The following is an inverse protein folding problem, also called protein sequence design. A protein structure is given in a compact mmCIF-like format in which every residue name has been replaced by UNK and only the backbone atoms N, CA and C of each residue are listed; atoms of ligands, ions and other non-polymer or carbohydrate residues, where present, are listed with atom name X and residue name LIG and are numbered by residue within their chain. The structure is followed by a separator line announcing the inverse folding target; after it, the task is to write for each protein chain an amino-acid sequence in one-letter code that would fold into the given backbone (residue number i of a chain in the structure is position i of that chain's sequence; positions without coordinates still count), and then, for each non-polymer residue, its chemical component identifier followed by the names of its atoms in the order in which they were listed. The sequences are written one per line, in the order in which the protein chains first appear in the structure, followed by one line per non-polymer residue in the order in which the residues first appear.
data_IF_832976743847
#
_entry.id   IF_832976743847
#
_cell.length_a   1.000
_cell.length_b   1.000
_cell.length_c   1.000
_cell.angle_alpha   90.00
_cell.angle_beta   90.00
_cell.angle_gamma   90.00
#
_symmetry.space_group_name_H-M   'P 1'
#
loop_
_entity.id
_entity.type
_entity.pdbx_description
1 polymer ?
#
# COMPACT_ATOMS: atom_id res chain seq x y z
N UNK A 1 -3.61 18.55 45.08
CA UNK A 1 -4.22 18.87 44.26
C UNK A 1 -3.54 19.39 42.76
N UNK A 2 -3.55 18.36 41.55
CA UNK A 2 -2.24 17.93 40.80
C UNK A 2 -2.75 19.07 39.66
N UNK A 3 -1.28 19.69 39.00
CA UNK A 3 -1.77 20.46 38.05
C UNK A 3 -1.33 19.77 36.99
N UNK A 4 -2.11 20.30 35.83
CA UNK A 4 -2.03 19.21 34.02
C UNK A 4 -0.88 19.17 33.70
N UNK A 5 -0.25 17.89 32.79
CA UNK A 5 0.33 17.89 31.33
C UNK A 5 -0.21 17.10 30.48
N UNK A 6 -0.79 17.87 29.47
CA UNK A 6 -1.29 17.50 28.57
C UNK A 6 -0.23 17.56 27.27
N UNK A 7 0.21 16.70 26.72
CA UNK A 7 1.24 16.76 25.75
C UNK A 7 0.54 16.78 24.36
N UNK A 8 0.99 17.94 23.98
CA UNK A 8 0.29 18.49 22.85
C UNK A 8 1.26 17.86 21.51
N UNK A 9 1.16 16.66 20.88
CA UNK A 9 2.04 16.88 19.97
C UNK A 9 2.22 17.60 18.84
N UNK A 10 3.61 18.59 19.11
CA UNK A 10 3.47 19.54 18.14
C UNK A 10 3.98 18.75 16.58
N UNK A 11 2.94 18.43 15.35
CA UNK A 11 3.25 18.10 14.19
C UNK A 11 4.40 19.54 13.42
N UNK A 12 5.39 19.40 13.54
CA UNK A 12 6.69 19.97 13.28
C UNK A 12 6.44 19.41 11.37
N UNK A 13 5.58 20.02 10.62
CA UNK A 13 5.96 20.10 8.88
C UNK A 13 7.44 20.51 8.59
N UNK A 14 7.72 19.51 8.63
CA UNK A 14 9.36 19.99 7.50
C UNK A 14 8.93 20.59 6.09
N UNK A 15 8.57 21.73 6.44
CA UNK A 15 8.70 22.48 4.40
C UNK A 15 9.79 22.47 4.26
N UNK A 16 9.73 21.53 3.01
CA UNK A 16 11.19 21.69 1.73
C UNK A 16 11.29 22.77 1.42
N UNK A 17 11.73 23.93 1.94
CA UNK A 17 12.13 24.78 0.84
C UNK A 17 13.61 24.81 0.99
N UNK A 18 13.89 24.98 -0.63
CA UNK A 18 15.40 25.30 -0.79
C UNK A 18 15.14 26.23 -2.04
N UNK A 19 15.18 27.14 -1.65
CA UNK A 19 15.51 28.82 -2.43
C UNK A 19 16.77 28.71 -2.49
N UNK A 20 17.45 28.78 -3.91
CA UNK A 20 18.31 29.36 -4.41
C UNK A 20 20.25 29.48 -3.72
N UNK A 21 21.00 29.20 -4.44
CA UNK A 21 22.52 29.80 -4.68
C UNK A 21 22.94 29.69 -6.22
N UNK A 22 22.76 31.01 -7.00
CA UNK A 22 23.28 31.29 -8.55
C UNK A 22 24.98 31.02 -7.92
N UNK A 23 25.24 30.36 -9.31
CA UNK A 23 26.52 30.75 -9.63
C UNK A 23 27.39 30.41 -11.46
N UNK A 24 27.52 31.04 -12.11
CA UNK A 24 28.18 30.71 -13.52
C UNK A 24 29.42 30.56 -13.56
N UNK A 25 29.28 29.52 -14.37
CA UNK A 25 31.43 29.54 -14.95
C UNK A 25 31.12 28.36 -16.25
N UNK A 26 31.89 29.11 -17.45
CA UNK A 26 31.83 28.59 -18.63
C UNK A 26 33.15 27.51 -18.43
N UNK A 27 33.21 26.58 -19.09
CA UNK A 27 34.11 25.96 -19.49
C UNK A 27 34.60 24.64 -18.98
N UNK A 28 33.77 22.96 -19.88
CA UNK A 28 35.71 22.84 -20.16
C UNK A 28 34.97 20.64 -20.50
N UNK A 29 35.48 20.98 -21.92
CA UNK A 29 35.53 19.19 -22.44
C UNK A 29 35.83 18.41 -21.21
N UNK A 30 35.37 17.27 -20.60
CA UNK A 30 35.98 16.43 -19.92
C UNK A 30 34.70 14.96 -20.40
N UNK A 31 35.68 14.31 -21.29
CA UNK A 31 35.30 12.56 -21.50
C UNK A 31 35.32 12.09 -20.25
N UNK A 32 34.64 10.75 -19.67
CA UNK A 32 35.37 9.53 -19.54
C UNK A 32 33.90 9.28 -17.98
N UNK A 33 32.85 8.16 -17.31
CA UNK A 33 32.85 7.28 -18.31
C UNK A 33 31.22 7.36 -18.48
N UNK A 34 30.18 6.38 -18.99
CA UNK A 34 29.16 5.92 -19.07
C UNK A 34 29.30 4.92 -17.47
N UNK A 35 28.60 5.19 -16.76
CA UNK A 35 28.61 4.23 -15.22
C UNK A 35 27.89 2.73 -16.26
N UNK A 36 28.38 2.02 -16.31
CA UNK A 36 27.60 0.52 -16.62
C UNK A 36 26.82 -0.02 -15.24
N UNK A 37 25.52 0.23 -15.96
CA UNK A 37 24.42 -0.73 -15.54
C UNK A 37 24.47 -1.64 -13.69
N UNK A 38 24.34 -0.61 -12.71
CA UNK A 38 24.12 -1.29 -11.53
C UNK A 38 22.44 -1.60 -11.84
N UNK A 39 21.77 -2.46 -12.33
CA UNK A 39 20.56 -3.80 -11.77
C UNK A 39 20.58 -3.81 -10.46
N UNK A 40 19.61 -2.99 -9.65
CA UNK A 40 19.71 -3.84 -8.76
C UNK A 40 19.17 -4.76 -8.64
N UNK A 41 19.58 -6.22 -7.38
CA UNK A 41 19.96 -7.01 -7.60
C UNK A 41 18.15 -8.33 -8.12
N UNK A 42 18.18 -8.88 -8.96
CA UNK A 42 17.64 -9.89 -9.00
C UNK A 42 16.11 -10.15 -8.21
N UNK A 43 14.82 -10.52 -8.68
CA UNK A 43 14.17 -11.58 -8.54
C UNK A 43 12.91 -11.37 -9.44
N UNK A 44 13.61 -12.73 -10.71
CA UNK A 44 12.56 -12.61 -11.54
C UNK A 44 11.54 -13.50 -10.95
N UNK A 45 10.71 -12.48 -11.01
CA UNK A 45 9.06 -12.90 -10.63
C UNK A 45 8.20 -12.82 -12.39
N UNK A 46 8.40 -13.68 -12.84
CA UNK A 46 7.60 -13.79 -14.33
C UNK A 46 6.26 -14.48 -14.05
N UNK A 47 5.57 -13.53 -13.41
CA UNK A 47 4.06 -13.02 -12.63
C UNK A 47 3.91 -11.83 -13.18
N UNK A 48 3.09 -11.57 -13.69
CA UNK A 48 1.60 -10.58 -13.74
C UNK A 48 2.01 -9.43 -12.30
N UNK A 49 1.99 -8.49 -12.70
CA UNK A 49 1.67 -6.96 -11.14
C UNK A 49 1.03 -7.57 -10.57
N UNK A 50 -0.56 -8.29 -10.60
CA UNK A 50 -1.23 -8.74 -9.68
C UNK A 50 -0.35 -9.75 -8.57
N UNK A 51 0.64 -11.01 -9.57
CA UNK A 51 0.88 -11.75 -8.84
C UNK A 51 2.26 -11.32 -8.14
N UNK A 52 2.87 -10.87 -8.40
CA UNK A 52 3.82 -9.70 -7.57
C UNK A 52 3.13 -8.88 -6.49
N UNK A 53 2.44 -8.85 -6.77
CA UNK A 53 1.14 -8.05 -5.43
C UNK A 53 0.34 -8.86 -4.62
N UNK A 54 0.13 -9.88 -4.77
CA UNK A 54 -0.17 -11.50 -4.25
C UNK A 54 0.84 -11.93 -3.43
N UNK A 55 1.98 -12.42 -3.94
CA UNK A 55 2.81 -12.62 -3.30
C UNK A 55 4.21 -11.68 -2.48
N UNK A 56 3.72 -10.44 -2.07
CA UNK A 56 4.32 -9.21 -1.51
C UNK A 56 3.10 -9.12 -0.03
N UNK A 57 1.80 -9.65 -0.42
CA UNK A 57 1.04 -9.58 0.88
C UNK A 57 1.45 -11.87 1.64
N UNK A 58 1.65 -12.49 0.43
CA UNK A 58 2.01 -13.91 1.38
C UNK A 58 3.14 -13.47 2.22
N UNK A 59 3.96 -12.68 1.72
CA UNK A 59 5.65 -12.45 2.48
C UNK A 59 4.96 -11.69 3.98
N UNK A 60 4.14 -10.77 4.31
CA UNK A 60 3.67 -9.79 5.21
C UNK A 60 2.28 -10.34 6.24
N UNK A 61 1.91 -11.73 5.86
CA UNK A 61 0.48 -11.99 5.94
C UNK A 61 0.94 -13.48 6.11
N UNK A 62 2.03 -14.04 7.04
CA UNK A 62 1.72 -15.61 7.65
C UNK A 62 1.03 -16.49 6.92
N UNK A 63 -0.35 -16.54 7.52
CA UNK A 63 -1.82 -17.08 7.44
C UNK A 63 -2.02 -16.86 5.73
N UNK A 64 -1.77 -16.47 4.65
CA UNK A 64 -1.51 -16.13 3.35
C UNK A 64 -0.44 -16.92 2.47
N UNK A 65 0.42 -17.90 2.92
CA UNK A 65 1.92 -18.24 2.45
C UNK A 65 1.29 -19.45 1.75
N UNK A 66 0.43 -20.39 2.02
CA UNK A 66 0.46 -21.25 1.18
C UNK A 66 -0.98 -21.09 0.36
N UNK A 67 -1.41 -20.05 0.53
CA UNK A 67 -2.58 -19.71 -0.40
C UNK A 67 -2.40 -19.43 -1.93
N UNK A 68 -3.13 -19.62 -3.02
CA UNK A 68 -2.67 -19.54 -4.68
C UNK A 68 -2.20 -18.16 -4.80
N UNK A 69 -1.49 -17.64 -5.44
CA UNK A 69 -1.30 -15.96 -5.78
C UNK A 69 -2.66 -15.68 -6.88
N UNK A 70 -3.01 -16.74 -7.67
CA UNK A 70 -4.44 -16.44 -8.40
C UNK A 70 -5.82 -16.50 -7.90
N UNK A 71 -5.44 -16.90 -6.48
CA UNK A 71 -6.82 -17.44 -5.62
C UNK A 71 -6.98 -15.70 -4.65
N UNK A 72 -5.44 -15.03 -4.50
CA UNK A 72 -5.52 -13.76 -4.06
C UNK A 72 -5.92 -12.91 -4.60
N UNK A 73 -5.58 -13.29 -5.97
CA UNK A 73 -5.96 -12.18 -7.35
C UNK A 73 -7.34 -11.97 -7.42
N UNK A 74 -8.14 -13.03 -7.45
CA UNK A 74 -9.85 -13.01 -7.78
C UNK A 74 -10.22 -12.76 -6.45
N UNK A 75 -9.94 -12.86 -5.09
CA UNK A 75 -10.28 -12.49 -4.33
C UNK A 75 -10.60 -10.96 -3.92
N UNK A 76 -9.30 -10.27 -4.08
CA UNK A 76 -9.23 -8.95 -4.33
C UNK A 76 -9.93 -7.95 -5.56
N UNK A 77 -10.03 -8.62 -7.00
CA UNK A 77 -10.78 -8.39 -7.80
C UNK A 77 -12.20 -8.36 -7.48
N UNK A 78 -13.00 -9.25 -6.26
CA UNK A 78 -14.38 -9.69 -6.18
C UNK A 78 -14.40 -8.90 -5.20
N UNK A 79 -13.36 -8.09 -4.28
CA UNK A 79 -13.71 -7.41 -3.51
C UNK A 79 -14.10 -5.86 -3.63
N UNK A 80 -13.75 -5.38 -4.90
CA UNK A 80 -13.35 -4.37 -5.49
C UNK A 80 -14.68 -4.15 -6.22
N UNK A 81 -15.41 -5.35 -6.96
CA UNK A 81 -16.46 -5.15 -7.71
C UNK A 81 -17.96 -5.28 -6.19
N UNK A 82 -17.78 -5.73 -5.50
CA UNK A 82 -18.60 -6.12 -4.78
C UNK A 82 -18.96 -4.68 -4.01
N UNK A 83 -17.85 -3.83 -3.62
CA UNK A 83 -17.52 -2.29 -2.97
C UNK A 83 -17.66 -1.71 -4.08
N UNK A 84 -17.61 -1.43 -5.01
CA UNK A 84 -18.03 -0.81 -6.50
C UNK A 84 -19.66 -0.52 -6.22
N UNK A 85 -20.28 -1.83 -6.20
CA UNK A 85 -21.74 -2.64 -6.51
C UNK A 85 -22.51 -1.51 -5.01
N UNK A 86 -22.17 -1.62 -4.19
CA UNK A 86 -22.64 -1.03 -2.89
C UNK A 86 -21.26 -0.01 -2.12
N UNK A 87 -20.95 1.16 -2.39
CA UNK A 87 -19.94 1.66 -1.20
C UNK A 87 -20.50 2.11 -0.18
N UNK A 88 -20.86 1.37 0.67
CA UNK A 88 -20.90 1.27 2.31
C UNK A 88 -20.51 1.16 3.21
N UNK A 89 -20.64 1.93 4.73
CA UNK A 89 -20.01 0.60 5.41
C UNK A 89 -20.72 -0.62 6.02
N UNK A 90 -21.90 -0.90 5.75
CA UNK A 90 -22.28 -2.36 6.09
C UNK A 90 -21.49 -3.18 5.03
N UNK A 91 -21.08 -2.76 3.37
CA UNK A 91 -20.39 -3.53 2.71
C UNK A 91 -19.20 -3.70 2.81
N UNK A 92 -18.27 -2.63 3.07
CA UNK A 92 -16.58 -2.92 3.79
C UNK A 92 -16.50 -3.90 5.08
N UNK A 93 -17.58 -3.25 5.92
CA UNK A 93 -17.96 -4.81 7.04
C UNK A 93 -17.63 -6.06 6.47
N UNK A 94 -18.37 -6.01 5.57
CA UNK A 94 -18.76 -7.46 5.05
C UNK A 94 -17.75 -7.77 4.33
N UNK A 95 -16.94 -7.01 3.55
CA UNK A 95 -15.36 -7.01 2.66
C UNK A 95 -14.73 -8.04 4.04
N UNK A 96 -14.28 -7.26 4.74
CA UNK A 96 -13.60 -7.17 5.99
C UNK A 96 -13.99 -8.76 6.68
N UNK A 97 -15.11 -8.88 7.13
CA UNK A 97 -15.57 -10.18 7.51
C UNK A 97 -15.03 -11.49 6.77
N UNK A 98 -15.48 -11.40 5.66
CA UNK A 98 -15.10 -12.59 4.55
C UNK A 98 -13.84 -12.47 4.22
N UNK A 99 -12.75 -11.86 4.93
CA UNK A 99 -11.72 -11.92 4.49
C UNK A 99 -10.95 -12.71 5.74
N UNK A 100 -11.32 -12.20 7.23
CA UNK A 100 -11.04 -12.90 8.23
C UNK A 100 -11.72 -14.73 8.14
N UNK A 101 -12.80 -15.26 7.82
CA UNK A 101 -13.57 -15.77 7.37
C UNK A 101 -12.68 -16.93 6.28
N UNK A 102 -12.59 -16.53 4.95
CA UNK A 102 -12.29 -16.97 3.93
C UNK A 102 -10.74 -17.14 3.83
N UNK A 103 -9.82 -16.51 4.42
CA UNK A 103 -8.51 -16.33 4.33
C UNK A 103 -8.02 -16.59 5.72
N UNK A 104 -8.92 -16.96 6.81
CA UNK A 104 -8.64 -17.18 8.24
C UNK A 104 -7.68 -16.39 8.79
N UNK A 105 -7.78 -14.94 8.64
CA UNK A 105 -6.99 -13.77 8.76
C UNK A 105 -7.76 -13.45 10.46
N UNK A 106 -6.95 -12.73 11.48
CA UNK A 106 -7.12 -12.20 12.32
C UNK A 106 -7.57 -10.53 11.58
N UNK A 107 -8.68 -9.70 12.76
CA UNK A 107 -9.31 -8.78 12.18
C UNK A 107 -8.12 -7.90 11.80
N UNK A 108 -6.84 -7.49 12.24
CA UNK A 108 -5.58 -6.90 11.83
C UNK A 108 -5.09 -7.11 10.37
N UNK A 109 -4.94 -8.50 10.38
CA UNK A 109 -4.61 -9.11 9.16
C UNK A 109 -5.68 -8.90 7.79
N UNK A 110 -6.92 -8.96 8.24
CA UNK A 110 -7.72 -8.77 7.46
C UNK A 110 -8.03 -7.36 6.94
N UNK A 111 -7.88 -6.20 8.10
CA UNK A 111 -8.16 -5.03 7.67
C UNK A 111 -6.34 -4.77 6.61
N UNK A 112 -5.66 -5.36 6.93
CA UNK A 112 -4.71 -4.99 6.20
C UNK A 112 -4.35 -5.44 4.70
N UNK A 113 -4.82 -6.91 4.33
CA UNK A 113 -5.18 -7.15 3.32
C UNK A 113 -5.83 -6.26 2.32
N UNK A 114 -7.36 -6.49 2.91
CA UNK A 114 -8.85 -6.09 2.51
C UNK A 114 -8.26 -4.44 1.89
N UNK A 115 -7.19 -3.59 2.68
CA UNK A 115 -6.81 -1.89 2.86
C UNK A 115 -6.01 -2.24 1.39
N UNK A 116 -4.97 -3.19 1.36
CA UNK A 116 -4.21 -3.44 0.14
C UNK A 116 -5.03 -3.78 -1.02
N UNK A 117 -5.89 -4.91 -1.07
CA UNK A 117 -5.78 -5.45 -1.97
C UNK A 117 -7.42 -4.02 -3.01
N UNK A 118 -8.29 -3.33 -2.03
CA UNK A 118 -8.70 -1.99 -2.21
C UNK A 118 -8.07 -1.06 -2.80
N UNK A 119 -6.58 -0.46 -2.72
CA UNK A 119 -5.80 0.47 -3.48
C UNK A 119 -5.04 -0.54 -4.44
N UNK A 120 -4.82 -1.62 -4.55
CA UNK A 120 -4.40 -2.43 -5.52
C UNK A 120 -5.46 -3.01 -7.03
N UNK A 121 -6.58 -2.97 -6.36
CA UNK A 121 -7.30 -2.93 -7.42
C UNK A 121 -8.88 -2.26 -7.42
N UNK A 122 -8.96 -1.65 -6.68
CA UNK A 122 -9.87 -0.33 -6.47
C UNK A 122 -9.80 1.12 -6.29
N UNK A 123 -8.42 1.43 -7.19
CA UNK A 123 -7.52 2.70 -6.63
C UNK A 123 -8.87 3.76 -6.53
N UNK A 124 -9.62 3.92 -7.29
CA UNK A 124 -10.45 5.09 -6.97
C UNK A 124 -11.82 5.16 -6.40
N UNK A 125 -11.88 4.13 -5.86
CA UNK A 125 -12.74 3.75 -4.01
C UNK A 125 -11.86 3.65 -2.95
N UNK A 126 -10.38 3.60 -3.02
CA UNK A 126 -9.82 3.90 -1.60
C UNK A 126 -9.91 4.65 -0.47
N UNK A 127 -10.64 6.05 -0.88
CA UNK A 127 -10.84 6.80 0.41
C UNK A 127 -12.30 6.72 0.62
N UNK A 128 -12.75 6.08 -0.43
CA UNK A 128 -14.50 6.03 -0.04
C UNK A 128 -14.89 4.62 1.17
N UNK A 129 -13.75 3.21 1.01
CA UNK A 129 -13.35 2.20 1.52
C UNK A 129 -12.92 2.85 2.96
N UNK A 130 -11.94 3.20 2.96
CA UNK A 130 -11.10 3.70 4.15
C UNK A 130 -12.26 4.28 5.05
N UNK A 131 -13.11 5.45 4.89
CA UNK A 131 -14.28 5.88 4.86
C UNK A 131 -15.66 5.37 5.48
N UNK A 132 -15.89 4.40 4.56
CA UNK A 132 -16.94 3.24 5.02
C UNK A 132 -16.66 2.30 6.03
N UNK A 133 -15.20 1.97 6.05
CA UNK A 133 -14.44 1.20 7.02
C UNK A 133 -14.68 1.52 8.75
N UNK A 134 -14.51 2.73 8.37
CA UNK A 134 -14.38 3.30 10.42
C UNK A 134 -15.71 3.97 10.83
N UNK A 135 -16.52 3.79 9.50
CA UNK A 135 -18.00 4.04 10.05
C UNK A 135 -18.48 5.66 10.45
#
# INVERSE_FOLDING_TARGET
MSITAGLALALTLTACGSEKADDATSGSTGTTPAATTTASPGGASDGSADEQWAGRFKKAIPPLADTPDADLVAAGKKMCADFTAAPTAPTAKAIIKDAETTLKLDPVQANLWTGGAIAHFCNDQGTAFLTASVG
#
